data_IF_341607528019
#
_entry.id   IF_341607528019
#
_cell.length_a   1.000
_cell.length_b   1.000
_cell.length_c   1.000
_cell.angle_alpha   90.00
_cell.angle_beta   90.00
_cell.angle_gamma   90.00
#
_symmetry.space_group_name_H-M   'P 1'
#
loop_
_entity.id
_entity.type
_entity.pdbx_description
1 polymer ?
#
# COMPACT_ATOMS: atom_id res chain seq x y z
N UNK A 1 -44.19 40.90 68.09
CA UNK A 1 -44.04 41.31 67.14
C UNK A 1 -42.15 40.76 66.36
N UNK A 2 -42.13 39.27 65.62
CA UNK A 2 -40.73 39.22 65.78
C UNK A 2 -41.11 38.37 63.83
N UNK A 3 -40.52 39.05 63.12
CA UNK A 3 -40.35 38.76 61.25
C UNK A 3 -39.02 38.63 61.37
N UNK A 4 -38.96 36.90 60.80
CA UNK A 4 -37.95 36.66 60.68
C UNK A 4 -38.22 36.61 58.64
N UNK A 5 -37.00 36.75 58.00
CA UNK A 5 -36.53 37.01 56.91
C UNK A 5 -35.76 35.82 56.66
N UNK A 6 -36.02 34.77 55.93
CA UNK A 6 -35.95 33.95 55.28
C UNK A 6 -35.35 34.46 53.77
N UNK A 7 -33.91 34.19 53.85
CA UNK A 7 -33.07 34.25 52.67
C UNK A 7 -33.14 32.86 51.46
N UNK A 8 -34.13 32.60 50.53
CA UNK A 8 -33.78 31.89 49.57
C UNK A 8 -32.45 32.20 48.55
N UNK A 9 -31.61 31.00 48.36
CA UNK A 9 -30.63 31.10 47.61
C UNK A 9 -30.96 30.29 46.61
N UNK A 10 -31.56 31.12 45.18
CA UNK A 10 -31.50 30.35 44.07
C UNK A 10 -30.01 30.22 43.27
N UNK A 11 -29.94 28.58 43.06
CA UNK A 11 -28.48 28.15 42.66
C UNK A 11 -28.93 28.22 40.84
N UNK A 12 -28.71 28.73 40.35
CA UNK A 12 -28.59 28.36 38.61
C UNK A 12 -27.38 27.85 38.20
N UNK A 13 -28.41 26.16 37.73
CA UNK A 13 -27.76 25.55 37.29
C UNK A 13 -27.11 25.63 35.70
N UNK A 14 -26.11 25.72 35.36
CA UNK A 14 -25.49 26.16 33.78
C UNK A 14 -25.25 24.30 33.37
N UNK A 15 -26.19 24.09 32.54
CA UNK A 15 -26.04 23.03 32.07
C UNK A 15 -25.23 23.48 30.73
N UNK A 16 -23.90 23.07 30.86
CA UNK A 16 -23.18 22.54 29.55
C UNK A 16 -23.55 21.67 28.89
N UNK A 17 -23.82 22.43 27.35
CA UNK A 17 -23.94 21.10 26.69
C UNK A 17 -22.15 20.99 25.81
N UNK A 18 -22.36 19.39 26.32
CA UNK A 18 -21.21 18.75 25.48
C UNK A 18 -21.33 18.96 23.95
N UNK A 19 -20.86 19.65 23.18
CA UNK A 19 -21.08 19.31 21.56
C UNK A 19 -20.06 18.07 21.49
N UNK A 20 -20.71 16.76 21.07
CA UNK A 20 -19.73 15.98 20.53
C UNK A 20 -19.01 16.27 19.50
N UNK A 21 -17.71 16.00 19.96
CA UNK A 21 -16.68 16.43 19.19
C UNK A 21 -16.69 15.00 18.13
N UNK A 22 -16.88 15.60 16.68
CA UNK A 22 -16.78 14.05 15.84
C UNK A 22 -15.45 13.42 16.04
N UNK A 23 -14.98 12.36 15.92
CA UNK A 23 -14.29 11.27 15.71
C UNK A 23 -13.90 11.52 14.83
N UNK A 24 -11.89 12.11 14.34
CA UNK A 24 -11.31 11.79 13.02
C UNK A 24 -11.25 10.64 12.15
N UNK A 25 -12.61 10.17 12.50
CA UNK A 25 -12.38 9.06 10.89
C UNK A 25 -12.43 10.08 9.94
N UNK A 26 -11.36 10.20 9.36
CA UNK A 26 -11.35 11.30 8.26
C UNK A 26 -11.89 10.92 7.14
N UNK A 27 -12.04 11.91 6.29
CA UNK A 27 -13.12 11.52 5.25
C UNK A 27 -12.44 11.53 4.45
N UNK A 28 -11.85 9.89 4.30
CA UNK A 28 -11.20 9.40 2.85
C UNK A 28 -12.04 9.80 1.58
N UNK A 29 -11.66 10.46 0.40
CA UNK A 29 -11.85 10.56 -0.57
C UNK A 29 -12.31 9.06 -0.93
N UNK A 30 -13.72 9.04 -1.86
CA UNK A 30 -14.73 8.24 -1.91
C UNK A 30 -14.17 7.47 -3.17
N UNK A 31 -13.07 8.04 -3.84
CA UNK A 31 -12.10 7.53 -4.95
C UNK A 31 -11.10 6.25 -5.43
N UNK A 32 -11.33 5.69 -6.08
CA UNK A 32 -10.17 4.50 -6.14
C UNK A 32 -8.72 5.13 -5.92
N UNK A 33 -8.46 5.46 -6.44
CA UNK A 33 -7.03 6.60 -6.11
C UNK A 33 -7.02 7.89 -6.78
N UNK A 34 -5.95 9.12 -6.45
CA UNK A 34 -5.77 10.08 -6.94
C UNK A 34 -4.29 9.79 -7.71
N UNK A 35 -4.29 10.19 -9.28
CA UNK A 35 -2.92 10.06 -10.12
C UNK A 35 -1.59 10.52 -9.58
N UNK A 36 -0.79 10.04 -9.13
CA UNK A 36 0.47 11.15 -8.52
C UNK A 36 1.15 12.39 -9.31
N UNK A 37 0.72 12.00 -10.74
CA UNK A 37 1.39 13.17 -10.93
C UNK A 37 0.67 14.36 -10.89
N UNK A 38 -0.89 14.14 -10.49
CA UNK A 38 -2.05 15.29 -10.32
C UNK A 38 -1.38 16.55 -9.25
N UNK A 39 -0.70 16.12 -8.44
CA UNK A 39 0.06 15.94 -7.10
C UNK A 39 1.38 16.83 -6.76
N UNK A 40 2.21 16.36 -8.26
CA UNK A 40 3.28 16.87 -8.14
C UNK A 40 4.20 15.71 -8.17
N UNK A 41 3.47 14.28 -7.45
CA UNK A 41 3.92 13.00 -7.17
C UNK A 41 4.90 12.05 -8.70
N UNK A 42 4.70 10.78 -8.45
CA UNK A 42 5.44 10.07 -9.69
C UNK A 42 4.54 8.78 -9.40
N UNK A 43 4.78 7.91 -10.38
CA UNK A 43 4.55 6.62 -10.52
C UNK A 43 5.59 5.58 -10.63
N UNK A 44 6.77 6.45 -10.04
CA UNK A 44 8.26 5.98 -9.96
C UNK A 44 8.41 6.11 -8.59
N UNK A 45 8.83 4.97 -7.66
CA UNK A 45 9.98 5.54 -6.27
C UNK A 45 11.13 6.00 -7.05
N UNK A 46 11.89 6.37 -5.92
CA UNK A 46 13.48 6.33 -6.14
C UNK A 46 14.02 5.40 -5.13
N UNK A 47 14.91 4.64 -5.99
CA UNK A 47 15.78 3.64 -5.94
C UNK A 47 17.46 4.40 -5.26
N UNK A 48 17.03 5.42 -5.02
CA UNK A 48 18.71 5.85 -4.71
C UNK A 48 20.01 6.23 -5.65
N UNK A 49 19.45 6.01 -7.03
CA UNK A 49 20.66 5.91 -7.88
C UNK A 49 19.88 7.08 -9.18
N UNK A 50 18.88 8.36 -8.67
CA UNK A 50 18.56 8.76 -9.92
C UNK A 50 17.54 8.26 -10.75
N UNK A 51 17.47 6.88 -10.70
CA UNK A 51 15.99 5.89 -11.26
C UNK A 51 14.99 5.40 -10.36
N UNK A 52 13.97 4.90 -10.71
CA UNK A 52 13.33 4.48 -9.93
C UNK A 52 12.43 2.92 -10.36
N UNK A 53 11.78 2.22 -9.36
CA UNK A 53 10.94 0.90 -9.34
C UNK A 53 9.80 1.53 -9.75
N UNK A 54 8.92 0.65 -10.79
CA UNK A 54 8.01 1.50 -10.99
C UNK A 54 6.62 0.98 -9.87
N UNK A 55 5.97 1.79 -9.67
CA UNK A 55 4.47 1.67 -9.01
C UNK A 55 3.34 0.95 -9.78
N UNK A 56 3.54 -0.35 -10.27
CA UNK A 56 3.18 -0.93 -11.41
C UNK A 56 1.46 -1.67 -10.78
N UNK A 57 1.36 -1.41 -9.66
CA UNK A 57 -0.04 -1.96 -9.20
C UNK A 57 -0.64 -1.61 -8.32
N UNK A 58 -2.00 -1.00 -8.23
CA UNK A 58 -2.53 0.12 -6.91
C UNK A 58 -3.87 -1.32 -6.35
N UNK A 59 -3.99 -0.83 -5.17
CA UNK A 59 -5.11 -1.53 -4.73
C UNK A 59 -5.56 -0.66 -4.40
N UNK A 60 -7.11 -0.68 -4.65
CA UNK A 60 -7.79 0.97 -4.91
C UNK A 60 -8.47 1.22 -3.23
N UNK A 61 -8.29 2.72 -2.88
CA UNK A 61 -9.11 2.66 -2.12
C UNK A 61 -10.62 2.69 -1.70
N UNK A 62 -11.27 1.80 -2.82
CA UNK A 62 -12.69 1.00 -2.81
C UNK A 62 -12.59 -0.05 -2.35
N UNK A 63 -10.99 -0.88 -1.89
CA UNK A 63 -11.57 -1.77 -1.49
C UNK A 63 -12.25 -2.33 -0.09
N UNK A 64 -12.06 -3.06 0.58
CA UNK A 64 -12.74 -3.66 1.43
C UNK A 64 -11.68 -2.89 2.85
N UNK A 65 -12.22 -1.78 3.90
CA UNK A 65 -11.54 -0.77 4.46
C UNK A 65 -10.37 -2.10 5.30
N UNK A 66 -10.63 -3.12 5.69
CA UNK A 66 -9.41 -3.97 6.40
C UNK A 66 -8.75 -4.33 5.77
N UNK A 67 -8.75 -4.80 4.59
CA UNK A 67 -7.43 -4.32 3.25
C UNK A 67 -6.45 -3.27 3.27
N UNK A 68 -6.86 -2.42 4.03
CA UNK A 68 -6.29 -0.96 3.56
C UNK A 68 -5.58 -0.38 4.87
N UNK A 69 -5.54 -1.46 5.76
CA UNK A 69 -4.84 -1.34 6.84
C UNK A 69 -3.45 -2.43 6.90
N UNK A 70 -2.35 -1.63 7.48
CA UNK A 70 -1.20 -2.69 7.73
C UNK A 70 -0.88 -3.90 7.63
N UNK A 71 -2.06 -4.52 8.55
CA UNK A 71 -2.02 -5.96 9.01
C UNK A 71 -2.96 -6.46 7.84
N UNK A 72 -3.89 -6.24 7.39
CA UNK A 72 -5.05 -6.68 6.66
C UNK A 72 -4.48 -6.77 5.17
N UNK A 73 -3.45 -5.71 4.73
CA UNK A 73 -2.36 -5.39 3.43
C UNK A 73 -1.54 -7.05 3.58
N UNK A 74 -0.78 -6.90 4.94
CA UNK A 74 0.00 -7.85 5.20
C UNK A 74 -0.66 -9.57 5.07
N UNK A 75 -1.75 -9.49 5.51
CA UNK A 75 -2.82 -11.09 5.29
C UNK A 75 -2.81 -11.06 4.34
N UNK A 76 -3.58 -10.06 3.56
CA UNK A 76 -4.15 -10.27 2.12
C UNK A 76 -2.78 -11.00 1.16
N UNK A 77 -1.70 -9.98 1.27
CA UNK A 77 -0.17 -10.42 0.60
C UNK A 77 -0.53 -11.90 1.03
N UNK A 78 -0.18 -12.25 2.37
CA UNK A 78 -0.21 -14.06 2.57
C UNK A 78 -1.12 -14.82 1.91
N UNK A 79 -1.96 -14.07 1.91
CA UNK A 79 -2.69 -14.99 1.05
C UNK A 79 -2.67 -15.39 -0.67
N UNK A 80 -1.49 -14.25 -0.87
CA UNK A 80 -0.91 -14.33 -2.19
C UNK A 80 0.19 -14.94 -2.53
N UNK A 81 0.52 -15.39 -1.28
CA UNK A 81 1.83 -16.16 -1.57
C UNK A 81 3.30 -15.00 -1.18
N UNK A 82 2.99 -14.22 -0.27
CA UNK A 82 4.14 -13.38 0.34
C UNK A 82 3.96 -13.42 1.91
N UNK A 83 5.34 -13.18 2.12
CA UNK A 83 5.46 -12.83 3.71
C UNK A 83 6.43 -11.62 3.77
N UNK A 84 6.73 -11.66 5.07
CA UNK A 84 7.71 -10.69 5.60
C UNK A 84 9.10 -11.32 5.52
N UNK A 85 9.97 -10.41 5.06
CA UNK A 85 11.26 -11.16 4.61
C UNK A 85 12.08 -11.56 5.75
N UNK A 86 12.79 -12.79 5.66
CA UNK A 86 13.84 -13.81 6.49
C UNK A 86 14.52 -12.67 7.37
N UNK A 87 14.37 -12.66 8.48
CA UNK A 87 15.47 -11.78 9.23
C UNK A 87 16.23 -11.10 9.49
N UNK A 88 15.67 -9.78 8.18
CA UNK A 88 15.59 -8.80 8.14
C UNK A 88 16.94 -8.60 7.09
N UNK A 89 17.10 -9.60 6.26
CA UNK A 89 18.43 -10.03 5.08
C UNK A 89 17.63 -9.53 3.70
N UNK A 90 17.42 -8.25 3.39
CA UNK A 90 17.64 -7.54 2.39
C UNK A 90 18.98 -7.06 1.85
N UNK A 91 19.23 -6.39 0.51
CA UNK A 91 20.26 -5.73 -0.33
C UNK A 91 19.51 -4.79 0.02
N UNK A 92 19.83 -4.07 -0.14
CA UNK A 92 19.60 -1.96 -0.42
C UNK A 92 18.91 -1.35 0.92
N UNK A 93 18.71 0.13 0.54
CA UNK A 93 18.20 0.62 1.65
C UNK A 93 16.34 1.15 1.22
N UNK A 94 15.83 1.40 2.25
CA UNK A 94 14.48 1.68 1.93
C UNK A 94 14.60 3.12 0.76
N UNK A 95 13.44 2.54 0.01
CA UNK A 95 13.02 3.36 -1.06
C UNK A 95 11.89 4.25 -0.78
N UNK A 96 12.37 5.48 -1.34
CA UNK A 96 10.88 6.23 -0.96
C UNK A 96 9.67 7.02 -2.12
N UNK A 97 9.03 7.23 -1.97
CA UNK A 97 7.80 7.34 -3.13
C UNK A 97 7.40 8.92 -3.10
N UNK A 98 7.15 9.50 -3.90
CA UNK A 98 6.38 10.43 -3.60
C UNK A 98 4.68 10.32 -4.57
N UNK A 99 3.52 10.01 -3.83
CA UNK A 99 2.43 9.75 -4.35
C UNK A 99 1.59 10.83 -4.62
N UNK A 100 2.48 12.50 -4.64
CA UNK A 100 1.54 13.64 -4.93
C UNK A 100 -0.01 13.84 -3.96
N UNK A 101 0.33 13.26 -2.61
CA UNK A 101 -0.95 13.71 -2.22
C UNK A 101 -0.32 14.46 -0.59
N UNK A 102 0.46 15.14 -0.80
CA UNK A 102 1.05 16.40 -0.44
C UNK A 102 1.81 15.68 0.98
N UNK A 103 2.62 14.95 1.08
CA UNK A 103 3.19 14.16 2.35
C UNK A 103 5.17 14.35 1.46
N UNK A 104 5.03 14.58 0.30
CA UNK A 104 6.29 14.57 -0.41
C UNK A 104 6.91 12.75 -0.82
N UNK A 105 7.94 12.77 -0.41
CA UNK A 105 8.65 11.48 -0.55
C UNK A 105 8.45 11.01 0.91
N UNK A 106 7.85 9.91 0.85
CA UNK A 106 8.24 8.84 2.14
C UNK A 106 8.39 7.47 1.66
N UNK A 107 9.23 7.08 2.54
CA UNK A 107 9.94 5.73 2.46
C UNK A 107 8.54 4.71 2.45
N UNK A 108 8.92 2.94 1.88
CA UNK A 108 8.34 2.30 1.87
C UNK A 108 7.52 2.07 3.37
N UNK A 109 6.08 1.59 3.46
CA UNK A 109 5.54 1.14 4.78
C UNK A 109 5.85 -0.43 4.90
N UNK A 110 5.91 -1.18 3.81
CA UNK A 110 6.34 -2.39 3.98
C UNK A 110 7.25 -2.80 2.97
N UNK A 111 8.20 -3.66 2.90
CA UNK A 111 8.67 -4.26 1.81
C UNK A 111 8.38 -6.10 1.73
N UNK A 112 7.89 -6.83 1.05
CA UNK A 112 7.35 -8.41 1.46
C UNK A 112 8.03 -9.05 0.14
N UNK A 113 8.27 -10.26 0.17
CA UNK A 113 8.74 -11.47 -0.71
C UNK A 113 8.18 -12.36 -0.73
N UNK A 114 8.08 -13.21 -2.23
CA UNK A 114 7.41 -14.47 -2.46
C UNK A 114 8.09 -15.25 -1.22
N UNK A 115 6.87 -16.04 -0.78
CA UNK A 115 6.95 -16.98 0.48
C UNK A 115 6.83 -18.88 -0.01
N UNK A 116 6.83 -18.98 -1.42
CA UNK A 116 6.47 -20.44 -1.99
C UNK A 116 5.86 -21.30 -0.98
N UNK A 117 4.49 -20.55 -0.29
CA UNK A 117 3.49 -21.49 0.30
C UNK A 117 3.87 -21.75 1.79
N UNK A 118 4.96 -21.06 1.94
CA UNK A 118 5.75 -21.46 3.70
C UNK A 118 6.28 -20.08 4.57
N UNK A 119 5.62 -19.59 5.10
CA UNK A 119 5.92 -18.06 5.82
C UNK A 119 7.34 -18.03 6.12
N UNK A 120 7.90 -19.08 6.98
CA UNK A 120 8.60 -19.54 8.06
C UNK A 120 9.92 -19.83 7.30
N UNK A 121 9.91 -20.48 5.90
CA UNK A 121 10.83 -20.55 5.41
C UNK A 121 10.88 -20.60 4.05
N UNK A 122 10.06 -20.22 3.50
CA UNK A 122 9.64 -19.86 1.88
C UNK A 122 10.45 -18.45 1.57
N UNK A 123 10.23 -17.49 2.56
CA UNK A 123 10.47 -16.24 2.64
C UNK A 123 12.96 -16.31 2.28
N UNK A 124 13.01 -17.34 3.39
CA UNK A 124 14.50 -17.41 3.39
C UNK A 124 14.97 -18.02 2.16
N UNK A 125 14.05 -19.03 1.32
CA UNK A 125 14.07 -19.50 0.13
C UNK A 125 14.21 -18.45 -0.96
N UNK A 126 13.23 -17.75 -1.16
CA UNK A 126 13.30 -16.69 -2.17
C UNK A 126 14.59 -15.90 -2.01
N UNK A 127 15.21 -15.37 -1.04
CA UNK A 127 16.70 -15.03 -0.87
C UNK A 127 17.88 -16.12 -1.96
N UNK A 128 17.47 -17.41 -1.67
CA UNK A 128 18.28 -18.24 -2.15
C UNK A 128 17.66 -18.53 -3.61
N UNK A 129 16.65 -18.26 -3.80
CA UNK A 129 15.66 -18.99 -5.36
C UNK A 129 15.83 -17.87 -6.33
N UNK A 130 15.26 -16.73 -5.70
CA UNK A 130 14.84 -15.35 -6.68
C UNK A 130 13.43 -15.49 -6.37
N UNK A 131 12.33 -14.52 -6.43
CA UNK A 131 10.59 -14.96 -6.46
C UNK A 131 10.35 -12.93 -6.69
N UNK A 132 8.85 -13.27 -6.80
CA UNK A 132 7.90 -12.06 -6.57
C UNK A 132 8.36 -11.06 -5.67
N UNK A 133 8.41 -9.80 -5.56
CA UNK A 133 8.92 -8.69 -4.53
C UNK A 133 8.13 -7.77 -4.53
N UNK A 134 7.77 -7.04 -3.35
CA UNK A 134 7.15 -5.83 -3.45
C UNK A 134 7.04 -4.90 -2.68
N UNK A 135 7.21 -3.37 -3.13
CA UNK A 135 7.18 -2.60 -1.80
C UNK A 135 5.72 -1.70 -1.92
N UNK A 136 5.13 -1.48 -0.54
CA UNK A 136 3.61 -0.87 -0.75
C UNK A 136 3.94 0.26 -0.29
N UNK A 137 3.30 1.43 -0.82
CA UNK A 137 2.69 3.10 -0.20
C UNK A 137 1.52 2.95 -0.49
N UNK A 138 1.58 4.11 0.80
CA UNK A 138 0.30 4.94 1.32
C UNK A 138 -0.40 5.61 0.73
N UNK A 139 -1.66 5.57 0.11
CA UNK A 139 -1.71 7.59 -0.70
C UNK A 139 -3.03 8.00 0.91
N UNK A 140 -2.21 8.66 1.94
CA UNK A 140 -2.77 9.17 2.96
C UNK A 140 -2.23 10.44 3.09
N UNK A 141 -1.95 11.65 2.35
CA UNK A 141 -1.85 13.03 3.00
C UNK A 141 -2.63 13.30 2.88
N UNK A 142 -2.34 14.87 3.19
CA UNK A 142 -3.24 16.15 3.24
C UNK A 142 -4.46 16.68 2.07
N UNK A 143 -3.31 16.01 0.75
CA UNK A 143 -3.63 16.84 -0.35
C UNK A 143 -4.69 15.11 -1.51
N UNK A 144 -4.60 14.22 -0.89
CA UNK A 144 -5.16 13.21 -1.35
C UNK A 144 -4.95 11.94 -0.39
N UNK A 145 -5.94 11.73 0.45
CA UNK A 145 -6.05 10.88 1.35
C UNK A 145 -7.42 9.91 0.46
N UNK A 146 -6.76 8.96 -0.23
CA UNK A 146 -7.55 7.93 -0.58
C UNK A 146 -7.61 6.81 -0.11
N UNK A 147 -6.51 6.30 0.78
CA UNK A 147 -6.19 5.57 1.63
C UNK A 147 -5.57 4.10 0.61
N UNK A 148 -5.66 4.44 -0.75
CA UNK A 148 -4.67 3.52 -2.00
C UNK A 148 -3.52 2.89 -1.50
N UNK A 149 -3.32 1.73 -1.99
CA UNK A 149 -1.84 1.56 -1.90
C UNK A 149 -1.25 1.39 -3.00
N UNK A 150 -0.45 2.04 -3.52
CA UNK A 150 0.99 1.71 -4.82
C UNK A 150 1.73 1.18 -4.70
N UNK A 151 1.92 -0.22 -5.26
CA UNK A 151 2.82 -1.20 -5.12
C UNK A 151 3.77 -0.82 -5.62
N UNK A 152 4.99 -1.32 -5.88
CA UNK A 152 6.39 -1.27 -6.42
C UNK A 152 6.58 -3.15 -6.95
N UNK A 153 6.13 -3.65 -7.71
CA UNK A 153 6.11 -5.16 -7.74
C UNK A 153 7.30 -5.64 -8.56
N UNK A 154 7.82 -6.80 -8.29
CA UNK A 154 8.92 -6.78 -9.65
C UNK A 154 9.41 -8.29 -9.64
N UNK A 155 10.27 -9.35 -9.67
CA UNK A 155 10.76 -10.24 -9.72
C UNK A 155 12.21 -10.33 -10.20
N UNK A 156 12.54 -11.07 -9.17
CA UNK A 156 13.75 -10.89 -8.85
C UNK A 156 14.63 -11.91 -9.06
N UNK A 157 16.03 -12.02 -9.38
CA UNK A 157 17.07 -13.55 -9.68
C UNK A 157 17.22 -13.88 -8.13
N UNK A 158 17.73 -14.92 -8.13
CA UNK A 158 18.46 -15.42 -6.46
C UNK A 158 19.64 -14.50 -6.10
N UNK A 159 19.66 -14.36 -4.54
CA UNK A 159 20.85 -13.62 -3.79
C UNK A 159 22.53 -14.24 -4.52
N UNK A 160 22.22 -14.90 -5.23
CA UNK A 160 23.46 -15.62 -6.08
C UNK A 160 23.76 -14.32 -7.06
N UNK A 161 23.23 -14.13 -7.71
CA UNK A 161 23.15 -12.93 -8.49
C UNK A 161 22.42 -11.59 -8.47
N UNK A 162 22.93 -11.67 -6.65
CA UNK A 162 22.50 -10.01 -6.35
C UNK A 162 21.13 -9.47 -6.33
N UNK A 163 20.21 -10.59 -6.31
CA UNK A 163 19.11 -10.14 -6.30
C UNK A 163 18.83 -9.06 -7.75
N UNK A 164 19.41 -9.10 -8.53
CA UNK A 164 18.61 -8.44 -9.77
C UNK A 164 17.85 -8.90 -10.62
N UNK A 165 16.74 -7.65 -10.81
CA UNK A 165 15.74 -7.93 -11.63
C UNK A 165 15.85 -8.60 -12.84
N UNK A 166 14.70 -9.82 -13.29
CA UNK A 166 15.46 -10.37 -14.33
C UNK A 166 14.75 -9.66 -15.48
N UNK A 167 15.25 -9.98 -16.44
CA UNK A 167 14.54 -9.17 -17.70
C UNK A 167 12.80 -9.46 -17.60
N UNK A 168 12.50 -7.88 -18.15
CA UNK A 168 10.88 -7.86 -18.05
C UNK A 168 10.42 -8.30 -16.58
N UNK A 169 10.74 -8.15 -15.85
CA UNK A 169 10.61 -8.67 -14.13
C UNK A 169 9.80 -7.84 -13.23
N UNK A 170 9.67 -6.45 -14.03
CA UNK A 170 8.83 -5.26 -13.28
C UNK A 170 7.40 -5.76 -14.17
N UNK A 171 6.91 -6.35 -15.58
CA UNK A 171 5.74 -6.79 -15.76
C UNK A 171 5.92 -7.99 -15.56
N UNK A 172 6.54 -9.09 -15.78
CA UNK A 172 6.44 -10.18 -14.88
C UNK A 172 5.84 -10.48 -13.39
N UNK A 173 6.55 -9.53 -12.50
CA UNK A 173 6.20 -9.96 -10.89
C UNK A 173 4.40 -9.17 -10.85
N UNK A 174 4.57 -7.87 -11.81
CA UNK A 174 2.93 -7.58 -11.43
C UNK A 174 1.92 -8.70 -12.18
N UNK A 175 2.58 -9.38 -13.81
CA UNK A 175 1.17 -9.97 -13.58
C UNK A 175 1.17 -11.03 -13.09
N UNK A 176 2.37 -11.91 -12.80
CA UNK A 176 1.86 -13.21 -11.46
C UNK A 176 1.40 -12.87 -10.29
N UNK A 177 1.28 -11.24 -9.43
CA UNK A 177 0.47 -11.27 -8.46
C UNK A 177 -0.78 -10.79 -9.21
N UNK A 178 -0.80 -10.46 -9.60
CA UNK A 178 -2.19 -10.19 -10.50
C UNK A 178 -3.59 -10.83 -10.85
N UNK A 179 -2.33 -12.51 -11.47
CA UNK A 179 -2.63 -13.45 -11.61
C UNK A 179 -3.95 -14.26 -10.27
N UNK A 180 -2.49 -14.26 -9.58
CA UNK A 180 -2.60 -15.14 -7.62
C UNK A 180 -4.38 -13.83 -7.26
N UNK A 181 -4.19 -12.99 -7.27
CA UNK A 181 -5.33 -11.86 -6.94
C UNK A 181 -6.11 -11.71 -7.33
N UNK A 182 -6.57 -12.43 -8.73
CA UNK A 182 -7.88 -12.56 -9.42
C UNK A 182 -8.43 -14.10 -8.73
N UNK A 183 -8.30 -14.56 -8.31
CA UNK A 183 -8.43 -16.36 -7.72
C UNK A 183 -8.75 -15.90 -6.26
N UNK A 184 -10.05 -16.45 -5.75
CA UNK A 184 -10.40 -16.18 -4.78
C UNK A 184 -9.02 -17.14 -3.20
N UNK A 185 -8.45 -16.25 -2.82
CA UNK A 185 -7.70 -16.94 -1.81
C UNK A 185 -8.29 -16.38 -0.22
N UNK A 186 -7.51 -17.18 0.80
CA UNK A 186 -7.55 -17.09 2.26
C UNK A 186 -6.17 -17.39 2.71
N UNK A 187 -6.57 -16.88 3.74
CA UNK A 187 -5.48 -16.71 4.78
C UNK A 187 -6.02 -15.90 6.28
N UNK A 188 -5.77 -16.91 7.62
CA UNK A 188 -6.02 -16.91 8.59
C UNK A 188 -7.34 -16.50 8.90
N UNK A 189 -8.21 -17.40 8.29
CA UNK A 189 -10.04 -17.21 8.48
C UNK A 189 -10.17 -15.85 7.55
N UNK A 190 -10.30 -15.21 6.70
CA UNK A 190 -10.51 -13.93 6.14
C UNK A 190 -10.33 -15.03 4.55
N UNK A 191 -11.02 -14.80 3.97
CA UNK A 191 -11.08 -14.49 2.38
C UNK A 191 -11.33 -13.55 1.84
N UNK A 192 -10.21 -14.04 0.61
CA UNK A 192 -10.42 -12.54 -0.29
C UNK A 192 -11.28 -12.81 -1.62
N UNK A 193 -11.62 -11.53 -2.64
CA UNK A 193 -11.97 -11.90 -3.79
C UNK A 193 -11.65 -10.56 -4.66
N UNK A 194 -10.92 -10.73 -5.62
CA UNK A 194 -10.73 -8.92 -6.30
C UNK A 194 -10.86 -9.27 -7.72
N UNK A 195 -10.94 -7.99 -8.24
CA UNK A 195 -11.39 -7.93 -9.36
C UNK A 195 -10.22 -6.67 -10.17
N UNK A 196 -9.24 -7.09 -11.31
CA UNK A 196 -8.20 -6.35 -11.97
C UNK A 196 -9.13 -5.67 -13.32
N UNK A 197 -8.55 -4.26 -13.12
CA UNK A 197 -8.63 -3.35 -14.03
C UNK A 197 -7.13 -3.05 -14.76
N UNK A 198 -6.76 -2.69 -15.92
CA UNK A 198 -5.20 -2.37 -16.39
C UNK A 198 -5.82 -1.13 -16.60
N UNK A 199 -5.06 0.14 -16.58
CA UNK A 199 -4.46 1.18 -16.84
C UNK A 199 -3.50 1.58 -17.61
N UNK A 200 -3.36 2.33 -18.81
CA UNK A 200 -2.07 2.75 -19.63
C UNK A 200 -2.29 4.01 -19.20
N UNK A 201 -1.26 4.47 -19.24
CA UNK A 201 -0.46 6.32 -19.50
C UNK A 201 -0.13 6.56 -18.09
N UNK A 202 -0.54 5.71 -17.01
CA UNK A 202 0.17 6.30 -15.65
C UNK A 202 1.79 6.22 -15.55
N UNK A 203 1.92 4.94 -16.53
CA UNK A 203 3.38 4.48 -16.20
C UNK A 203 4.08 5.03 -17.83
N UNK A 204 5.11 5.60 -17.97
CA UNK A 204 5.86 5.59 -19.91
C UNK A 204 5.79 3.82 -20.35
N UNK A 205 5.83 3.94 -21.51
CA UNK A 205 6.88 2.41 -21.72
C UNK A 205 7.96 2.93 -22.64
N UNK A 206 9.02 1.89 -22.60
CA UNK A 206 10.53 1.47 -22.41
C UNK A 206 10.90 1.89 -21.25
N UNK A 207 12.08 2.01 -21.28
CA UNK A 207 13.11 1.85 -19.89
C UNK A 207 13.29 3.67 -19.35
N UNK A 208 12.95 4.14 -19.87
CA UNK A 208 13.85 5.94 -19.58
C UNK A 208 13.09 6.24 -18.17
N UNK A 209 14.11 6.46 -17.21
CA UNK A 209 14.04 6.69 -15.55
C UNK A 209 14.00 5.38 -15.13
N UNK A 210 13.53 4.02 -15.56
CA UNK A 210 13.21 3.14 -15.07
C UNK A 210 14.52 2.06 -14.26
N UNK A 211 14.67 1.94 -13.22
CA UNK A 211 15.81 1.47 -12.53
C UNK A 211 16.27 0.09 -13.25
N UNK A 212 17.72 -0.77 -13.60
CA UNK A 212 18.05 -1.50 -13.99
C UNK A 212 17.88 -1.50 -15.72
N UNK A 213 17.40 -0.77 -16.41
CA UNK A 213 16.74 -0.05 -17.98
C UNK A 213 16.06 -1.48 -18.28
N UNK A 214 15.37 -1.75 -17.37
CA UNK A 214 13.97 -2.31 -18.21
C UNK A 214 13.10 -1.98 -18.56
N UNK A 215 12.67 -2.44 -19.59
CA UNK A 215 11.63 -1.54 -20.67
C UNK A 215 10.39 -2.36 -19.76
N UNK A 216 9.19 -0.89 -19.59
CA UNK A 216 8.06 -1.01 -19.47
C UNK A 216 6.95 -1.22 -20.70
N UNK A 217 6.15 -2.36 -20.50
CA UNK A 217 4.29 -2.01 -21.12
C UNK A 217 3.63 -1.06 -20.85
N UNK A 218 4.18 -0.27 -20.15
CA UNK A 218 3.21 1.38 -19.89
C UNK A 218 2.14 0.79 -19.00
N UNK A 219 1.70 -0.45 -18.42
CA UNK A 219 0.67 -0.70 -17.91
C UNK A 219 0.54 -0.73 -15.98
N UNK A 220 -0.35 -0.23 -15.56
CA UNK A 220 -0.24 0.15 -14.18
C UNK A 220 -1.97 -1.11 -13.76
N UNK A 221 -1.75 -2.23 -13.09
CA UNK A 221 -3.17 -3.18 -12.88
C UNK A 221 -3.49 -2.14 -11.20
N UNK A 222 -5.23 -2.25 -11.51
CA UNK A 222 -5.87 -1.64 -10.07
C UNK A 222 -6.65 -2.47 -9.46
N UNK A 223 -6.29 -3.09 -8.50
CA UNK A 223 -7.25 -4.29 -8.12
C UNK A 223 -8.25 -3.44 -7.00
N UNK A 224 -9.44 -4.17 -7.05
CA UNK A 224 -10.19 -3.91 -5.78
C UNK A 224 -10.48 -5.10 -5.01
N UNK A 225 -10.02 -5.01 -4.05
CA UNK A 225 -10.11 -6.53 -3.03
C UNK A 225 -11.12 -6.30 -2.23
N UNK A 226 -12.23 -7.23 -1.73
CA UNK A 226 -13.07 -7.74 -0.90
C UNK A 226 -13.07 -8.59 -0.74
N UNK A 227 -12.66 -8.55 1.18
CA UNK A 227 -13.48 -9.63 2.32
C UNK A 227 -14.45 -10.06 2.12
N UNK A 228 -14.71 -11.52 1.66
CA UNK A 228 -15.99 -12.24 1.69
C UNK A 228 -16.63 -12.40 3.38
#
# INVERSE_FOLDING_TARGET
MIFSVGLAIVTLQATAFATPLASPLDSRASVAFIPPAQGGGSMLDDAGNGLGEPLNVIISGLSSPSVLTDNGFLNYAQSLGFSTECFGVHLGGPQAANLGDGNGFVNQTTELREDYGNEALGTCLESLVGGNHLRMYRQNGPSADTGALFLAVSREQPITQSHDIIPNGYDIGRDELVANATKQTSNAGVTYSATASTITGLLPTGSAGVNHGIALDGNVVLLTVKTL
#
